data_IF_684053410726
#
_entry.id   IF_684053410726
#
_cell.length_a   1.000
_cell.length_b   1.000
_cell.length_c   1.000
_cell.angle_alpha   90.00
_cell.angle_beta   90.00
_cell.angle_gamma   90.00
#
_symmetry.space_group_name_H-M   'P 1'
#
loop_
_entity.id
_entity.type
_entity.pdbx_description
1 polymer ?
#
# COMPACT_ATOMS: atom_id res chain seq x y z
N UNK A 1 65.13 23.36 -23.37
CA UNK A 1 64.62 22.47 -23.61
C UNK A 1 64.10 21.62 -22.11
N UNK A 2 62.89 20.75 -22.41
CA UNK A 2 62.40 20.70 -21.26
C UNK A 2 60.85 20.86 -20.74
N UNK A 3 59.95 20.69 -21.46
CA UNK A 3 58.90 19.89 -21.57
C UNK A 3 57.91 20.54 -20.40
N UNK A 4 56.47 20.28 -21.29
CA UNK A 4 55.38 21.24 -20.10
C UNK A 4 54.38 19.40 -20.22
N UNK A 5 54.35 19.55 -18.58
CA UNK A 5 53.45 18.46 -18.38
C UNK A 5 52.00 19.26 -18.14
N UNK A 6 50.89 18.54 -19.19
CA UNK A 6 50.17 18.95 -18.98
C UNK A 6 49.14 17.42 -18.31
N UNK A 7 49.17 17.96 -16.71
CA UNK A 7 48.02 17.00 -16.25
C UNK A 7 46.97 17.09 -16.27
N UNK A 8 46.15 16.00 -17.29
CA UNK A 8 44.68 16.13 -17.64
C UNK A 8 44.13 15.23 -16.66
N UNK A 9 43.53 15.85 -15.25
CA UNK A 9 42.42 15.26 -14.31
C UNK A 9 41.58 14.76 -15.08
N UNK A 10 41.30 13.30 -15.45
CA UNK A 10 40.25 13.02 -15.78
C UNK A 10 39.26 12.45 -14.88
N UNK A 11 38.41 12.99 -14.73
CA UNK A 11 37.60 12.97 -13.40
C UNK A 11 36.43 11.91 -13.99
N UNK A 12 36.45 10.32 -13.46
CA UNK A 12 35.76 9.30 -14.40
C UNK A 12 34.30 9.56 -13.16
N UNK A 13 33.57 10.41 -13.91
CA UNK A 13 32.24 10.10 -13.07
C UNK A 13 32.04 8.61 -13.50
N UNK A 14 31.54 7.95 -12.01
CA UNK A 14 31.48 6.52 -11.91
C UNK A 14 30.27 6.91 -11.62
N UNK A 15 29.31 7.01 -12.34
CA UNK A 15 27.96 6.65 -11.87
C UNK A 15 26.97 5.65 -11.76
N UNK A 16 27.50 5.24 -10.59
CA UNK A 16 26.69 3.84 -10.25
C UNK A 16 25.29 3.66 -10.23
N UNK A 17 25.07 3.25 -12.01
CA UNK A 17 23.52 2.91 -12.56
C UNK A 17 23.69 1.68 -12.02
N UNK A 18 23.44 0.87 -10.56
CA UNK A 18 22.53 -0.20 -10.29
C UNK A 18 21.62 0.41 -9.16
N UNK A 19 20.42 -0.33 -9.38
CA UNK A 19 20.03 -1.77 -9.00
C UNK A 19 18.80 -1.86 -9.71
N UNK A 20 19.13 -2.92 -10.31
CA UNK A 20 18.01 -3.81 -11.03
C UNK A 20 17.12 -3.92 -9.42
N UNK A 21 15.31 -3.37 -9.56
CA UNK A 21 14.61 -3.78 -8.33
C UNK A 21 14.99 -5.06 -7.77
N UNK A 22 15.31 -5.44 -6.98
CA UNK A 22 15.34 -6.98 -6.78
C UNK A 22 13.82 -7.47 -5.84
N UNK A 23 13.62 -8.82 -6.51
CA UNK A 23 12.34 -9.08 -5.81
C UNK A 23 12.68 -9.57 -4.39
N UNK A 24 11.89 -8.80 -3.68
CA UNK A 24 12.11 -9.71 -2.24
C UNK A 24 10.38 -10.16 -1.78
N UNK A 25 10.25 -11.04 -0.87
CA UNK A 25 9.19 -11.83 -0.66
C UNK A 25 9.23 -12.10 0.97
N UNK A 26 7.96 -11.55 1.48
CA UNK A 26 7.87 -11.47 2.98
C UNK A 26 7.93 -13.22 3.57
N UNK A 27 8.95 -13.57 4.23
CA UNK A 27 8.90 -15.13 5.11
C UNK A 27 8.05 -14.96 6.20
N UNK A 28 7.38 -13.82 6.69
CA UNK A 28 6.61 -14.18 7.81
C UNK A 28 5.22 -14.49 7.52
N UNK A 29 4.18 -14.79 8.54
CA UNK A 29 2.98 -14.87 8.22
C UNK A 29 2.47 -13.49 8.20
N UNK A 30 2.62 -12.75 8.97
CA UNK A 30 2.33 -11.30 8.43
C UNK A 30 3.45 -10.35 8.89
N UNK A 31 4.15 -9.18 8.46
CA UNK A 31 5.04 -8.54 8.21
C UNK A 31 4.16 -6.80 8.04
N UNK A 32 4.89 -6.10 9.61
CA UNK A 32 4.30 -4.41 9.26
C UNK A 32 5.27 -3.72 7.96
N UNK A 33 4.63 -2.79 7.35
CA UNK A 33 5.35 -1.93 6.27
C UNK A 33 5.17 -1.00 6.56
N UNK A 34 6.18 0.29 7.11
CA UNK A 34 6.12 1.49 8.13
C UNK A 34 6.55 2.83 6.77
N UNK A 35 5.99 3.67 7.65
CA UNK A 35 6.02 5.06 7.23
C UNK A 35 7.57 5.14 7.14
N UNK A 36 8.03 4.87 7.84
CA UNK A 36 9.86 5.05 8.71
C UNK A 36 10.30 4.17 9.00
N UNK A 37 11.56 3.82 9.01
CA UNK A 37 12.46 2.83 9.50
C UNK A 37 12.89 2.55 11.13
N UNK A 38 11.18 2.61 11.64
CA UNK A 38 11.48 2.44 13.11
C UNK A 38 10.12 1.86 13.51
N UNK A 39 10.14 0.91 14.25
CA UNK A 39 8.62 -0.27 14.76
C UNK A 39 7.52 0.77 15.54
N UNK A 40 8.06 1.84 16.05
CA UNK A 40 6.94 2.60 16.25
C UNK A 40 6.67 3.84 15.77
N UNK A 41 7.27 3.67 13.99
CA UNK A 41 6.26 4.61 13.12
C UNK A 41 5.02 4.27 13.00
N UNK A 42 4.47 4.98 12.12
CA UNK A 42 3.16 4.27 11.19
C UNK A 42 3.38 3.58 10.52
N UNK A 43 2.37 2.62 10.56
CA UNK A 43 2.28 1.32 9.71
C UNK A 43 1.48 1.68 8.71
N UNK A 44 1.96 1.20 7.68
CA UNK A 44 0.52 1.78 6.29
C UNK A 44 -0.44 0.37 6.42
N UNK A 45 0.14 -1.18 6.65
CA UNK A 45 -0.61 -1.87 6.36
C UNK A 45 0.31 -3.10 6.86
N UNK A 46 -0.26 -4.08 7.60
CA UNK A 46 0.34 -5.81 7.33
C UNK A 46 0.61 -6.13 5.50
N UNK A 47 1.27 -6.93 5.69
CA UNK A 47 1.71 -7.54 4.74
C UNK A 47 1.97 -9.39 4.81
N UNK A 48 1.17 -10.32 3.95
CA UNK A 48 1.04 -11.66 4.51
C UNK A 48 2.65 -12.24 3.85
N UNK A 49 3.00 -13.72 4.16
CA UNK A 49 3.89 -14.29 3.74
C UNK A 49 3.79 -14.38 2.37
N UNK A 50 4.93 -14.86 1.79
CA UNK A 50 4.92 -14.61 -0.06
C UNK A 50 4.29 -13.31 -0.82
N UNK A 51 3.95 -12.30 0.27
CA UNK A 51 3.81 -10.98 -0.38
C UNK A 51 5.08 -10.65 -1.36
N UNK A 52 4.63 -10.00 -2.85
CA UNK A 52 6.28 -9.76 -3.61
C UNK A 52 6.14 -7.97 -3.16
N UNK A 53 7.07 -7.86 -3.20
CA UNK A 53 7.61 -5.89 -2.77
C UNK A 53 9.53 -5.92 -4.07
N UNK A 54 9.10 -4.89 -4.20
CA UNK A 54 10.45 -4.64 -5.06
C UNK A 54 11.19 -3.68 -3.66
N UNK A 55 12.90 -4.09 -3.69
CA UNK A 55 13.93 -3.61 -2.56
C UNK A 55 14.22 -2.29 -3.36
N UNK A 56 14.21 -1.63 -2.65
CA UNK A 56 14.93 -0.18 -3.23
C UNK A 56 16.35 -0.02 -2.64
N UNK A 57 16.33 0.25 -0.80
CA UNK A 57 17.46 0.70 -1.02
C UNK A 57 17.29 -0.45 0.72
N UNK A 58 18.84 -0.37 1.09
CA UNK A 58 18.58 -1.24 2.36
C UNK A 58 19.79 0.10 3.35
N UNK A 59 18.97 0.42 4.96
CA UNK A 59 19.25 1.46 5.71
C UNK A 59 19.46 0.55 7.04
N UNK A 60 20.64 -0.45 7.51
CA UNK A 60 21.01 -0.84 8.74
C UNK A 60 20.23 -1.91 8.57
N UNK A 61 19.04 -2.86 9.34
CA UNK A 61 18.14 -3.43 9.84
C UNK A 61 16.65 -3.30 9.05
N UNK A 62 16.75 -2.13 8.32
CA UNK A 62 15.48 -1.97 7.66
C UNK A 62 16.15 -2.07 5.97
N UNK A 63 14.33 -2.47 5.00
CA UNK A 63 14.85 -2.63 4.01
C UNK A 63 13.39 -1.29 3.36
N UNK A 64 14.16 -0.70 2.52
CA UNK A 64 12.94 0.46 1.81
C UNK A 64 12.43 -0.08 0.46
N UNK A 65 11.17 -0.60 0.44
CA UNK A 65 10.75 -0.99 -0.47
C UNK A 65 9.72 -0.57 -1.50
N UNK A 66 9.11 -0.65 -2.66
CA UNK A 66 8.03 -0.48 -3.12
C UNK A 66 7.10 -1.63 -3.31
N UNK A 67 5.76 -1.43 -3.11
CA UNK A 67 4.72 -2.46 -3.53
C UNK A 67 4.10 -1.71 -4.92
N UNK A 68 4.26 -2.82 -5.96
CA UNK A 68 4.42 -2.05 -7.28
C UNK A 68 2.32 -2.45 -7.60
N UNK A 69 1.64 -3.06 -6.66
CA UNK A 69 0.19 -2.78 -7.10
C UNK A 69 -0.33 -1.58 -6.25
N UNK A 70 0.03 -0.84 -5.10
CA UNK A 70 -0.53 0.08 -4.72
C UNK A 70 0.60 1.31 -4.73
N UNK A 71 1.92 1.07 -5.43
CA UNK A 71 2.44 2.54 -5.88
C UNK A 71 3.32 2.83 -4.42
N UNK A 72 3.22 2.25 -3.39
CA UNK A 72 3.12 2.47 -1.96
C UNK A 72 4.87 2.26 -1.61
N UNK A 73 5.44 3.65 -1.22
CA UNK A 73 6.76 3.25 -0.77
C UNK A 73 6.92 3.29 0.89
N UNK A 74 7.88 2.27 1.67
CA UNK A 74 8.75 2.45 3.16
C UNK A 74 9.04 1.68 3.08
N UNK A 75 8.77 1.14 4.91
CA UNK A 75 10.08 0.33 5.44
C UNK A 75 9.78 -0.77 6.01
N UNK A 76 10.29 -2.02 5.72
CA UNK A 76 10.48 -2.95 6.38
C UNK A 76 11.33 -3.63 7.52
N UNK A 77 11.86 -4.59 7.91
CA UNK A 77 12.19 -5.09 8.98
C UNK A 77 13.31 -6.35 7.92
N UNK A 78 14.15 -5.83 7.90
CA UNK A 78 15.26 -6.99 6.42
C UNK A 78 15.10 -8.39 6.58
N UNK A 79 15.08 -8.63 7.72
CA UNK A 79 15.10 -10.08 8.41
C UNK A 79 13.90 -10.73 8.28
N UNK A 80 12.82 -9.81 8.15
CA UNK A 80 11.37 -10.69 7.94
C UNK A 80 11.01 -10.75 6.12
N UNK A 81 12.44 -10.83 5.04
CA UNK A 81 11.99 -11.19 3.91
C UNK A 81 13.13 -12.11 3.30
N UNK A 82 12.51 -12.56 2.55
CA UNK A 82 13.80 -13.83 1.60
C UNK A 82 13.41 -13.34 -0.20
N UNK A 83 14.94 -13.88 -0.87
CA UNK A 83 14.78 -13.49 -2.35
C UNK A 83 13.74 -14.25 -2.96
N UNK A 84 13.76 -15.65 -2.29
CA UNK A 84 12.70 -16.31 -2.56
C UNK A 84 11.44 -16.44 -2.65
N UNK A 85 10.23 -16.90 -3.12
CA UNK A 85 8.70 -17.01 -2.70
C UNK A 85 8.69 -18.29 -1.54
N UNK A 86 8.20 -18.37 -0.91
CA UNK A 86 7.97 -19.01 0.18
C UNK A 86 7.20 -20.48 -0.67
N UNK A 87 7.36 -21.89 -0.50
CA UNK A 87 5.99 -22.55 -0.84
C UNK A 87 5.28 -22.59 -0.31
N UNK A 88 5.17 -22.39 1.08
CA UNK A 88 4.15 -22.64 1.75
C UNK A 88 3.66 -21.05 2.54
N UNK A 89 2.42 -20.52 2.23
CA UNK A 89 1.81 -19.20 2.61
C UNK A 89 1.57 -19.85 3.82
N UNK A 90 1.74 -19.39 5.15
CA UNK A 90 0.90 -20.23 6.46
C UNK A 90 0.14 -18.35 6.42
N UNK A 91 -0.98 -18.23 6.04
CA UNK A 91 -2.02 -17.35 6.79
C UNK A 91 -2.76 -17.75 7.45
N UNK A 92 -2.70 -17.67 8.93
CA UNK A 92 -3.54 -17.33 10.46
C UNK A 92 -5.15 -17.16 9.96
N UNK A 93 -4.84 -16.45 8.90
CA UNK A 93 -6.50 -15.83 9.05
C UNK A 93 -7.23 -15.60 7.23
N UNK A 94 -8.14 -16.03 7.43
CA UNK A 94 -9.39 -15.99 6.11
C UNK A 94 -9.57 -14.59 5.55
N UNK A 95 -8.33 -13.91 5.42
CA UNK A 95 -8.46 -12.33 4.79
C UNK A 95 -9.36 -12.78 3.41
N UNK A 96 -9.37 -13.70 2.61
CA UNK A 96 -9.88 -14.01 1.56
C UNK A 96 -11.58 -13.62 1.84
N UNK A 97 -11.91 -14.48 2.65
CA UNK A 97 -13.34 -14.75 3.02
C UNK A 97 -13.95 -13.39 3.59
N UNK A 98 -12.88 -12.61 4.58
CA UNK A 98 -12.83 -11.46 5.14
C UNK A 98 -13.23 -10.36 4.02
N UNK A 99 -12.56 -10.32 3.15
CA UNK A 99 -13.01 -9.46 1.85
C UNK A 99 -13.73 -10.03 1.18
N UNK A 100 -14.70 -10.88 1.18
CA UNK A 100 -15.65 -11.92 0.38
C UNK A 100 -16.98 -10.50 1.19
N UNK A 101 -16.99 -10.53 2.17
CA UNK A 101 -17.97 -10.39 3.06
C UNK A 101 -17.79 -8.77 3.20
N UNK A 102 -16.69 -7.91 3.21
CA UNK A 102 -16.45 -6.79 3.09
C UNK A 102 -17.17 -6.64 1.75
N UNK A 103 -16.66 -6.69 0.92
CA UNK A 103 -17.04 -6.67 -0.75
C UNK A 103 -18.82 -6.16 -1.23
N UNK A 104 -19.55 -7.47 -0.26
CA UNK A 104 -20.67 -7.53 -0.19
C UNK A 104 -21.11 -6.39 0.40
N UNK A 105 -20.95 -6.33 1.91
CA UNK A 105 -21.51 -5.04 2.61
C UNK A 105 -20.87 -3.27 2.21
N UNK A 106 -20.10 -2.87 0.90
CA UNK A 106 -19.56 -1.74 0.64
C UNK A 106 -20.81 -1.57 -0.52
N UNK A 107 -20.74 -3.07 -1.34
CA UNK A 107 -22.24 -2.80 -2.17
C UNK A 107 -23.11 -2.85 -1.93
N UNK A 108 -23.55 -3.09 -0.75
CA UNK A 108 -25.20 -2.95 -0.11
C UNK A 108 -25.58 -2.03 0.48
N UNK A 109 -24.52 -1.16 1.11
CA UNK A 109 -24.54 0.35 1.67
C UNK A 109 -24.52 0.62 0.27
N UNK A 110 -23.41 0.59 -0.89
CA UNK A 110 -23.44 1.65 -1.86
C UNK A 110 -25.06 1.76 -2.60
N UNK A 111 -25.93 0.52 -2.74
CA UNK A 111 -27.09 0.55 -3.18
C UNK A 111 -27.95 1.36 -2.28
N UNK A 112 -28.38 1.28 -1.32
CA UNK A 112 -28.90 2.01 -0.30
C UNK A 112 -28.62 3.69 -0.43
N UNK A 113 -26.92 4.03 -0.65
CA UNK A 113 -27.49 5.47 -0.60
C UNK A 113 -28.10 5.95 -1.90
N UNK A 114 -27.55 5.29 -3.15
CA UNK A 114 -28.41 5.61 -4.53
C UNK A 114 -29.84 5.71 -4.68
N UNK A 115 -30.49 4.43 -3.64
CA UNK A 115 -32.17 4.84 -3.45
C UNK A 115 -32.13 6.19 -2.81
N UNK A 116 -31.63 6.04 -1.67
CA UNK A 116 -32.31 7.40 -0.68
C UNK A 116 -31.66 8.59 -1.36
N UNK A 117 -30.89 8.92 -2.21
CA UNK A 117 -30.60 10.17 -2.45
C UNK A 117 -29.55 10.23 -3.41
N UNK A 118 -30.13 9.50 -4.82
CA UNK A 118 -29.70 9.50 -6.34
C UNK A 118 -28.58 9.53 -6.24
N UNK A 119 -27.30 8.84 -5.39
CA UNK A 119 -25.85 9.23 -5.72
C UNK A 119 -24.97 8.14 -6.02
N UNK A 120 -24.98 7.74 -7.24
CA UNK A 120 -23.84 6.39 -7.12
C UNK A 120 -22.71 6.51 -6.17
N UNK A 121 -22.30 5.53 -5.53
CA UNK A 121 -21.41 5.56 -4.55
C UNK A 121 -20.30 4.71 -5.12
N UNK A 122 -19.77 3.56 -4.39
CA UNK A 122 -18.99 2.50 -4.73
C UNK A 122 -19.49 1.41 -5.73
N UNK A 123 -18.52 1.13 -7.08
CA UNK A 123 -19.11 0.25 -7.81
C UNK A 123 -18.37 -1.20 -7.58
N UNK A 124 -16.82 -1.33 -7.16
CA UNK A 124 -16.49 -2.18 -6.69
C UNK A 124 -15.24 -2.05 -5.60
N UNK A 125 -14.79 -3.25 -5.26
CA UNK A 125 -13.60 -3.40 -4.46
C UNK A 125 -12.57 -4.54 -4.80
N UNK A 126 -11.22 -4.29 -4.63
CA UNK A 126 -10.11 -5.22 -5.28
C UNK A 126 -9.51 -5.34 -3.91
N UNK A 127 -9.21 -6.96 -3.69
CA UNK A 127 -7.99 -7.21 -2.68
C UNK A 127 -7.07 -6.96 -2.94
N UNK A 128 -6.14 -6.39 -2.08
CA UNK A 128 -4.22 -6.51 -2.44
C UNK A 128 -3.60 -7.22 -1.63
N UNK A 129 -3.80 -7.72 -1.21
CA UNK A 129 -3.44 -8.91 -0.45
C UNK A 129 -3.34 -8.65 1.14
N UNK A 130 -3.25 -9.61 2.13
CA UNK A 130 -3.48 -9.25 3.65
C UNK A 130 -4.33 -8.06 3.76
N UNK A 131 -4.60 -7.13 5.05
CA UNK A 131 -5.77 -6.09 5.41
C UNK A 131 -5.80 -5.22 4.34
N UNK A 132 -5.48 -4.98 3.41
CA UNK A 132 -5.14 -3.84 2.14
C UNK A 132 -6.49 -3.99 1.61
N UNK A 133 -7.09 -3.43 0.79
CA UNK A 133 -8.02 -3.37 -0.14
C UNK A 133 -8.31 -2.16 -0.91
N UNK A 134 -8.84 -1.77 -2.27
CA UNK A 134 -8.88 -1.04 -2.84
C UNK A 134 -10.57 -1.12 -3.11
N UNK A 135 -11.27 0.39 -2.90
CA UNK A 135 -12.68 0.83 -3.93
C UNK A 135 -12.46 1.12 -5.00
N UNK A 136 -13.47 0.62 -5.91
CA UNK A 136 -13.61 1.20 -6.97
C UNK A 136 -14.94 2.32 -7.19
N UNK A 137 -14.37 3.87 -6.79
CA UNK A 137 -16.08 4.52 -6.68
C UNK A 137 -16.03 5.35 -7.81
N UNK A 138 -17.29 5.84 -7.91
CA UNK A 138 -17.68 6.66 -9.38
C UNK A 138 -17.73 8.21 -8.49
N UNK A 139 -17.04 8.24 -10.26
CA UNK A 139 -16.26 9.88 -10.31
C UNK A 139 -17.30 10.94 -9.54
N UNK A 140 -18.89 11.04 -9.67
CA UNK A 140 -19.55 11.71 -9.08
C UNK A 140 -19.53 12.05 -7.71
N UNK A 141 -18.83 10.77 -6.83
CA UNK A 141 -18.66 10.56 -5.73
C UNK A 141 -17.92 11.05 -4.70
N UNK A 142 -16.76 11.58 -5.78
CA UNK A 142 -15.96 12.26 -5.47
C UNK A 142 -16.02 13.98 -5.14
N UNK A 143 -17.01 14.39 -6.21
CA UNK A 143 -17.44 15.40 -6.43
C UNK A 143 -18.46 16.07 -4.95
N UNK A 144 -19.11 14.87 -4.15
CA UNK A 144 -20.30 14.88 -3.12
C UNK A 144 -19.48 15.73 -2.12
N UNK A 145 -20.32 16.35 -1.31
CA UNK A 145 -19.61 17.01 -0.40
C UNK A 145 -19.07 16.20 1.41
N UNK A 146 -19.89 14.91 1.68
CA UNK A 146 -19.34 14.09 2.27
C UNK A 146 -19.15 12.86 1.63
N UNK A 147 -18.25 12.40 0.91
CA UNK A 147 -17.21 11.42 0.46
C UNK A 147 -16.05 11.19 1.33
N UNK A 148 -15.73 11.96 2.43
CA UNK A 148 -14.34 11.54 2.79
C UNK A 148 -15.42 10.65 4.27
N UNK A 149 -16.68 11.47 4.30
CA UNK A 149 -17.10 10.53 5.61
C UNK A 149 -17.62 9.28 5.92
N UNK A 150 -17.64 9.27 4.18
CA UNK A 150 -18.49 7.72 3.82
C UNK A 150 -17.25 7.04 3.79
N UNK A 151 -16.24 7.62 2.78
CA UNK A 151 -14.55 7.00 3.29
C UNK A 151 -14.52 6.13 4.48
N UNK A 152 -14.64 7.15 5.31
CA UNK A 152 -14.11 6.77 6.91
C UNK A 152 -15.19 5.63 7.16
N UNK A 153 -16.83 5.21 7.12
CA UNK A 153 -17.37 4.69 6.91
C UNK A 153 -17.03 3.25 6.00
N UNK A 154 -16.76 2.99 5.07
CA UNK A 154 -15.89 2.20 4.71
C UNK A 154 -14.44 1.29 4.95
N UNK A 155 -13.70 2.36 5.63
CA UNK A 155 -12.56 1.86 6.40
C UNK A 155 -12.98 1.38 7.28
N UNK A 156 -13.78 1.55 8.07
CA UNK A 156 -14.32 1.25 9.42
C UNK A 156 -15.07 -0.48 9.52
N UNK A 157 -16.36 -0.05 8.56
CA UNK A 157 -16.27 -1.53 7.75
C UNK A 157 -15.00 -2.88 7.68
N UNK A 158 -14.31 -2.13 6.62
CA UNK A 158 -13.41 -3.33 6.61
C UNK A 158 -12.02 -3.40 7.22
N UNK A 159 -11.85 -2.73 8.70
CA UNK A 159 -11.22 -2.79 10.09
C UNK A 159 -11.90 -3.76 10.81
N UNK A 160 -13.52 -3.60 10.55
CA UNK A 160 -14.49 -4.63 11.20
C UNK A 160 -14.33 -5.75 11.08
N UNK A 161 -14.24 -5.99 9.44
CA UNK A 161 -13.94 -7.49 9.50
C UNK A 161 -12.57 -8.23 9.43
N UNK A 162 -11.30 -7.51 9.62
CA UNK A 162 -9.85 -7.90 9.36
C UNK A 162 -9.40 -7.63 11.01
N UNK A 163 -9.86 -6.86 12.21
CA UNK A 163 -9.59 -6.83 13.48
C UNK A 163 -8.00 -6.56 13.66
N UNK A 164 -7.53 -6.14 12.37
CA UNK A 164 -6.64 -5.47 12.80
C UNK A 164 -5.83 -3.78 11.77
N UNK A 165 -4.98 -2.86 11.79
CA UNK A 165 -4.74 -1.75 11.06
C UNK A 165 -5.13 -2.41 9.52
N UNK A 166 -6.03 -1.57 9.28
CA UNK A 166 -6.58 -1.70 7.35
C UNK A 166 -5.43 -0.42 7.04
N UNK A 167 -5.07 -0.91 5.25
CA UNK A 167 -4.78 0.21 4.37
C UNK A 167 -6.43 -0.14 3.43
N UNK A 168 -6.74 1.18 3.10
CA UNK A 168 -8.29 1.23 2.12
C UNK A 168 -7.75 2.32 1.26
N UNK A 169 -7.67 1.47 0.13
CA UNK A 169 -7.68 3.36 -1.22
C UNK A 169 -8.66 2.89 -2.08
N UNK A 170 -9.06 4.52 -2.40
CA UNK A 170 -10.44 4.90 -3.40
C UNK A 170 -9.70 5.45 -4.26
N UNK A 171 -10.16 4.66 -5.75
CA UNK A 171 -9.53 4.62 -6.69
C UNK A 171 -11.17 5.32 -7.61
N UNK A 172 -10.86 5.83 -9.00
CA UNK A 172 -11.83 6.75 -9.81
C UNK A 172 -11.78 5.41 -11.40
N UNK A 173 -13.00 5.82 -11.54
CA UNK A 173 -13.34 4.50 -12.50
C UNK A 173 -12.25 4.27 -13.75
N UNK A 174 -11.54 4.82 -13.76
CA UNK A 174 -9.91 4.78 -14.90
C UNK A 174 -8.84 4.05 -14.00
N UNK A 175 -9.30 3.68 -12.71
CA UNK A 175 -8.17 2.49 -11.83
C UNK A 175 -7.22 3.96 -11.08
N UNK A 176 -7.31 5.30 -11.41
CA UNK A 176 -6.70 6.28 -10.32
C UNK A 176 -6.61 6.07 -9.15
N UNK A 177 -5.65 6.19 -8.16
CA UNK A 177 -5.98 6.91 -7.11
C UNK A 177 -6.56 7.60 -6.97
N UNK A 178 -7.20 8.09 -5.87
CA UNK A 178 -7.74 9.71 -5.51
C UNK A 178 -7.36 9.85 -4.05
N UNK A 179 -7.51 9.12 -3.32
CA UNK A 179 -6.92 9.23 -2.16
C UNK A 179 -6.84 8.02 -1.15
N UNK A 180 -6.27 7.62 0.08
CA UNK A 180 -6.28 6.44 0.91
C UNK A 180 -6.25 6.93 2.53
N UNK A 181 -6.85 5.74 2.85
CA UNK A 181 -7.06 5.71 4.52
C UNK A 181 -6.31 4.76 4.93
N UNK A 182 -5.19 5.34 6.16
CA UNK A 182 -4.29 4.59 6.93
C UNK A 182 -4.26 4.59 8.34
N UNK A 183 -4.55 3.44 8.94
CA UNK A 183 -4.94 3.19 10.47
C UNK A 183 -3.55 3.97 11.02
N UNK A 184 -4.36 4.63 11.66
CA UNK A 184 -3.47 5.80 12.90
C UNK A 184 -2.95 4.95 14.30
N UNK A 185 -2.25 5.38 15.16
CA UNK A 185 -2.37 4.91 16.40
C UNK A 185 -4.20 5.68 17.57
N UNK A 186 -3.85 6.53 16.93
CA UNK A 186 -5.60 6.83 17.25
C UNK A 186 -6.75 7.57 16.76
N UNK A 187 -6.71 7.59 15.51
CA UNK A 187 -8.09 8.04 14.55
C UNK A 187 -7.07 7.53 13.60
N UNK A 188 -7.71 7.38 12.11
CA UNK A 188 -7.66 7.05 10.46
C UNK A 188 -7.19 8.16 10.13
N UNK A 189 -6.07 8.02 8.97
CA UNK A 189 -5.60 9.45 8.38
C UNK A 189 -5.86 9.07 6.87
N UNK A 190 -6.24 10.37 6.00
CA UNK A 190 -6.77 10.66 5.12
C UNK A 190 -4.93 11.27 4.28
N UNK A 191 -4.76 10.53 3.45
CA UNK A 191 -3.84 11.04 2.00
C UNK A 191 -4.26 11.12 1.17
N UNK A 192 -3.77 11.94 0.34
CA UNK A 192 -4.68 12.43 -1.09
C UNK A 192 -3.06 11.70 -1.86
N UNK A 193 -3.37 10.86 -2.71
CA UNK A 193 -2.56 10.26 -3.51
C UNK A 193 -2.13 11.44 -4.66
N UNK A 194 -0.80 11.25 -4.64
CA UNK A 194 0.09 12.53 -5.46
C UNK A 194 -0.22 12.47 -6.91
N UNK A 195 -0.54 13.62 -8.19
CA UNK A 195 -1.30 13.28 -8.90
C UNK A 195 -0.11 12.90 -10.46
#
# INVERSE_FOLDING_TARGET
>A
MKQFFFYFTILFFVSSIVSANDKIYSAKPITSFYIQPDVNSPMIYPIESGYELSLLENKGEWSNVIDLKTGLKGWILSEHFVDTKPDRIVTEKDHSGSFKIFKERILEMSASIEEAIGVKTFVDAEHLGGVAASIIADDDWFKARRHQNQAFQVYEIWKSQNQSPSFLSFKDLNNKERFIILSGPHKPRLLKADN
#
